data_IF_941235926813
#
_entry.id   IF_941235926813
#
_cell.length_a   1.000
_cell.length_b   1.000
_cell.length_c   1.000
_cell.angle_alpha   90.00
_cell.angle_beta   90.00
_cell.angle_gamma   90.00
#
_symmetry.space_group_name_H-M   'P 1'
#
loop_
_entity.id
_entity.type
_entity.pdbx_description
1 polymer ?
#
# COMPACT_ATOMS: atom_id res chain seq x y z
N UNK A 1 -24.19 -1.93 -73.34
CA UNK A 1 -25.23 -2.08 -72.19
C UNK A 1 -23.75 -2.01 -71.20
N UNK A 2 -23.67 -0.98 -70.23
CA UNK A 2 -24.59 -0.83 -68.56
C UNK A 2 -24.50 -2.04 -67.71
N UNK A 3 -23.21 -2.29 -66.80
CA UNK A 3 -24.18 -2.15 -65.39
C UNK A 3 -22.58 -1.21 -64.85
N UNK A 4 -22.86 -0.34 -63.66
CA UNK A 4 -22.59 0.18 -62.55
C UNK A 4 -22.33 -0.97 -61.76
N UNK A 5 -21.24 -0.73 -60.77
CA UNK A 5 -21.12 -1.18 -59.08
C UNK A 5 -20.13 -0.40 -58.81
N UNK A 6 -20.22 0.40 -58.04
CA UNK A 6 -20.23 1.32 -56.90
C UNK A 6 -18.98 0.92 -55.71
N UNK A 7 -18.25 2.53 -55.63
CA UNK A 7 -17.25 2.52 -54.77
C UNK A 7 -17.94 2.81 -53.43
N UNK A 8 -17.68 1.87 -52.56
CA UNK A 8 -18.08 2.59 -50.89
C UNK A 8 -16.53 2.02 -50.20
N UNK A 9 -15.85 3.19 -49.72
CA UNK A 9 -14.43 3.16 -49.28
C UNK A 9 -15.00 3.58 -47.58
N UNK A 10 -14.92 2.74 -46.90
CA UNK A 10 -15.57 2.60 -45.57
C UNK A 10 -14.68 3.40 -45.38
N UNK A 11 -14.49 5.08 -44.99
CA UNK A 11 -13.16 5.38 -43.85
C UNK A 11 -14.08 5.36 -42.36
N UNK A 12 -13.65 3.97 -41.68
CA UNK A 12 -13.77 3.81 -40.18
C UNK A 12 -13.00 5.07 -39.65
N UNK A 13 -13.54 5.84 -39.14
CA UNK A 13 -12.51 6.86 -38.40
C UNK A 13 -12.65 6.59 -36.58
N UNK A 14 -11.61 6.29 -36.41
CA UNK A 14 -11.14 5.06 -35.32
C UNK A 14 -11.32 6.64 -34.41
N UNK A 15 -12.06 6.85 -33.97
CA UNK A 15 -11.97 8.26 -32.70
C UNK A 15 -11.00 7.33 -31.59
N UNK A 16 -9.58 7.72 -31.53
CA UNK A 16 -8.81 7.69 -31.04
C UNK A 16 -8.97 8.58 -29.45
N UNK A 17 -10.11 8.16 -28.76
CA UNK A 17 -9.78 8.65 -27.17
C UNK A 17 -8.48 8.92 -26.37
N UNK A 18 -7.95 9.47 -27.05
CA UNK A 18 -6.35 10.13 -25.90
C UNK A 18 -6.67 10.92 -24.94
N UNK A 19 -7.26 9.92 -23.81
CA UNK A 19 -7.50 10.22 -22.45
C UNK A 19 -6.31 11.44 -22.39
N UNK A 20 -6.45 12.45 -21.82
CA UNK A 20 -5.35 13.09 -21.55
C UNK A 20 -4.11 12.63 -20.26
N UNK A 21 -2.78 12.68 -20.72
CA UNK A 21 -1.89 12.26 -19.60
C UNK A 21 -2.03 12.89 -18.86
N UNK A 22 -2.77 12.94 -17.47
CA UNK A 22 -2.52 13.96 -16.32
C UNK A 22 -1.04 13.43 -15.99
N UNK A 23 0.04 14.54 -16.36
CA UNK A 23 1.20 14.34 -15.26
C UNK A 23 0.63 14.50 -13.53
N UNK A 24 1.18 13.32 -13.03
CA UNK A 24 1.60 13.54 -11.60
C UNK A 24 1.78 15.12 -10.91
N UNK A 25 1.43 15.70 -10.17
CA UNK A 25 1.61 17.04 -9.69
C UNK A 25 2.84 16.69 -8.51
N UNK A 26 3.42 17.96 -8.54
CA UNK A 26 5.13 17.58 -7.88
C UNK A 26 4.91 16.96 -6.64
N UNK A 27 3.70 17.87 -6.10
CA UNK A 27 3.40 16.90 -4.47
C UNK A 27 3.09 15.18 -4.45
N UNK A 28 2.30 14.98 -5.72
CA UNK A 28 2.27 13.19 -5.78
C UNK A 28 3.50 12.62 -6.30
N UNK A 29 4.60 13.51 -7.13
CA UNK A 29 5.69 12.64 -7.61
C UNK A 29 6.86 12.91 -6.37
N UNK A 30 6.93 13.75 -5.08
CA UNK A 30 7.54 14.18 -4.07
C UNK A 30 7.29 12.79 -3.07
N UNK A 31 5.75 12.00 -3.20
CA UNK A 31 5.68 10.62 -2.54
C UNK A 31 6.70 9.98 -2.63
N UNK A 32 7.39 9.57 -3.64
CA UNK A 32 8.35 8.97 -3.95
C UNK A 32 9.74 9.09 -2.93
N UNK A 33 10.01 10.19 -3.05
CA UNK A 33 10.89 10.42 -2.00
C UNK A 33 11.13 10.43 -0.31
N UNK A 34 9.73 10.96 -0.69
CA UNK A 34 9.41 10.79 1.08
C UNK A 34 9.16 10.35 2.08
N UNK A 35 7.76 8.64 1.54
CA UNK A 35 7.23 7.67 1.95
C UNK A 35 8.36 7.00 2.46
N UNK A 36 9.64 6.49 1.91
CA UNK A 36 10.91 5.61 2.69
C UNK A 36 10.90 6.33 3.73
N UNK A 37 11.20 7.83 4.31
CA UNK A 37 11.30 8.52 5.28
C UNK A 37 10.39 8.86 6.58
N UNK A 38 8.62 8.23 6.21
CA UNK A 38 7.47 7.98 7.21
C UNK A 38 6.91 9.16 6.95
N UNK A 39 7.49 10.34 6.21
CA UNK A 39 6.70 11.69 5.87
C UNK A 39 7.43 12.71 6.84
N UNK A 40 8.94 12.57 6.58
CA UNK A 40 9.88 13.52 7.98
C UNK A 40 9.50 14.99 8.11
N UNK A 41 9.45 15.86 8.39
CA UNK A 41 9.61 17.59 8.16
C UNK A 41 9.83 17.80 7.15
N UNK A 42 8.92 18.65 6.21
CA UNK A 42 9.20 19.16 5.02
C UNK A 42 8.68 18.32 3.36
N UNK A 43 7.87 17.23 4.36
CA UNK A 43 6.77 16.30 3.17
C UNK A 43 5.56 16.24 3.64
N UNK A 44 5.24 17.07 4.60
CA UNK A 44 3.71 18.04 4.38
C UNK A 44 3.00 17.36 3.21
N UNK A 45 3.20 18.37 2.44
CA UNK A 45 2.29 17.80 0.99
C UNK A 45 2.06 17.09 0.01
N UNK A 46 3.37 15.94 0.50
CA UNK A 46 3.16 14.75 -0.37
C UNK A 46 2.73 13.66 0.66
N UNK A 47 2.62 13.91 1.87
CA UNK A 47 1.74 13.47 2.64
C UNK A 47 -0.03 13.76 2.69
N UNK A 48 -0.30 14.72 2.16
CA UNK A 48 -1.56 15.38 2.12
C UNK A 48 -1.99 14.72 0.21
N UNK A 49 -1.03 14.92 -0.27
CA UNK A 49 -0.84 14.73 -1.40
C UNK A 49 -1.43 12.57 -1.79
N UNK A 50 -0.87 12.18 -0.99
CA UNK A 50 -0.91 10.62 -0.92
C UNK A 50 -2.15 10.03 -0.05
N UNK A 51 -2.92 11.20 0.66
CA UNK A 51 -4.39 10.72 1.58
C UNK A 51 -5.33 11.31 0.15
N UNK A 52 -4.92 12.36 -0.66
CA UNK A 52 -5.96 12.77 -1.38
C UNK A 52 -6.11 11.97 -2.49
N UNK A 53 -5.18 11.13 -3.00
CA UNK A 53 -4.95 10.09 -4.07
C UNK A 53 -6.04 9.02 -2.82
N UNK A 54 -5.41 8.19 -2.25
CA UNK A 54 -6.61 7.52 -1.72
C UNK A 54 -7.74 7.63 -1.05
N UNK A 55 -8.20 8.88 -0.68
CA UNK A 55 -9.40 8.94 -0.64
C UNK A 55 -10.27 9.36 -2.19
N UNK A 56 -10.09 9.85 -3.54
CA UNK A 56 -10.32 9.60 -4.56
C UNK A 56 -10.30 8.21 -5.17
N UNK A 57 -9.87 6.72 -4.33
CA UNK A 57 -9.47 5.67 -4.43
C UNK A 57 -8.42 5.05 -5.45
N UNK A 58 -7.32 6.30 -5.72
CA UNK A 58 -5.65 5.87 -6.27
C UNK A 58 -5.36 4.93 -5.80
N UNK A 59 -4.06 4.96 -6.06
CA UNK A 59 -2.73 3.98 -5.38
C UNK A 59 -2.28 5.25 -4.81
N UNK A 60 -1.69 4.85 -3.49
CA UNK A 60 -1.06 5.62 -2.72
C UNK A 60 0.01 6.76 -3.09
N UNK A 61 0.94 6.00 -4.45
CA UNK A 61 1.74 6.58 -5.58
C UNK A 61 0.95 6.61 -6.50
N UNK A 62 1.45 7.98 -7.19
CA UNK A 62 1.47 7.81 -8.48
C UNK A 62 2.26 7.00 -9.36
N UNK A 63 2.08 6.68 -10.79
CA UNK A 63 3.18 5.70 -11.39
C UNK A 63 4.28 6.14 -11.62
N UNK A 64 5.22 5.43 -11.30
CA UNK A 64 6.60 6.00 -10.91
C UNK A 64 7.38 6.83 -12.82
N UNK A 65 6.64 6.31 -13.69
CA UNK A 65 6.63 6.74 -14.81
C UNK A 65 5.90 8.22 -15.09
N UNK A 66 4.85 9.00 -14.25
CA UNK A 66 4.48 9.90 -14.25
C UNK A 66 5.04 11.31 -13.72
N UNK A 67 6.05 10.70 -13.38
CA UNK A 67 7.69 11.66 -12.40
C UNK A 67 8.50 11.27 -12.83
N UNK A 68 8.84 10.28 -13.16
CA UNK A 68 10.29 9.98 -13.80
C UNK A 68 10.79 10.74 -15.16
N UNK A 69 11.70 12.42 -15.32
CA UNK A 69 11.71 13.25 -16.39
C UNK A 69 12.79 12.43 -16.31
N UNK A 70 13.37 11.81 -17.37
CA UNK A 70 14.84 11.21 -17.84
C UNK A 70 15.70 11.19 -16.68
N UNK A 71 15.86 10.69 -16.13
CA UNK A 71 16.68 10.09 -14.93
C UNK A 71 18.09 9.97 -15.89
N UNK A 72 19.18 10.71 -15.02
CA UNK A 72 20.39 9.93 -16.21
C UNK A 72 20.63 8.51 -15.81
N UNK A 73 21.68 8.15 -16.91
CA UNK A 73 21.81 6.62 -16.97
C UNK A 73 22.84 5.99 -15.66
N UNK A 74 22.30 5.32 -14.76
CA UNK A 74 21.98 4.91 -13.66
C UNK A 74 21.74 5.57 -12.03
N UNK A 75 21.15 6.65 -12.30
CA UNK A 75 20.11 7.11 -11.25
C UNK A 75 18.46 6.67 -11.08
N UNK A 76 18.54 5.89 -10.38
CA UNK A 76 17.06 5.77 -9.95
C UNK A 76 15.71 4.98 -10.91
N UNK A 77 16.43 4.83 -12.31
CA UNK A 77 15.18 4.69 -13.44
C UNK A 77 13.96 3.50 -12.99
N UNK A 78 14.37 2.68 -11.87
CA UNK A 78 13.45 1.65 -11.72
C UNK A 78 13.09 1.64 -10.18
N UNK A 79 12.20 2.88 -9.89
CA UNK A 79 11.59 2.74 -8.69
C UNK A 79 9.95 2.09 -8.89
N UNK A 80 9.84 1.07 -7.94
CA UNK A 80 8.45 0.68 -7.77
C UNK A 80 8.01 0.53 -6.36
N UNK A 81 6.34 0.24 -6.49
CA UNK A 81 5.75 0.39 -5.16
C UNK A 81 4.85 -0.81 -4.77
N UNK A 82 4.83 -1.25 -3.39
CA UNK A 82 3.70 -2.26 -3.29
C UNK A 82 3.17 -1.34 -2.03
N UNK A 83 1.97 -1.75 -2.00
CA UNK A 83 0.50 -1.18 -0.90
C UNK A 83 -0.10 -2.13 -0.49
N UNK A 84 -0.92 -2.27 0.61
CA UNK A 84 -2.27 -3.07 0.91
C UNK A 84 -2.37 -2.68 2.10
N UNK A 85 -3.61 -4.13 2.84
CA UNK A 85 -3.75 -3.74 3.93
C UNK A 85 -3.27 -4.69 5.13
N UNK A 86 -2.89 -4.50 6.00
CA UNK A 86 -2.50 -5.22 7.22
C UNK A 86 -3.05 -5.29 8.11
N UNK A 87 -3.48 -6.38 9.22
CA UNK A 87 -4.21 -6.44 10.47
C UNK A 87 -2.98 -5.84 11.48
N UNK A 88 -3.37 -5.11 12.60
CA UNK A 88 -2.61 -4.50 13.63
C UNK A 88 -3.27 -5.24 14.76
N UNK A 89 -1.86 -6.13 15.16
CA UNK A 89 -2.07 -6.69 16.26
C UNK A 89 -1.04 -5.92 17.70
N UNK A 90 -1.78 -5.22 18.47
CA UNK A 90 -1.53 -4.31 19.40
C UNK A 90 -0.39 -5.43 20.45
N UNK A 91 0.46 -4.27 20.89
CA UNK A 91 1.19 -4.99 22.14
C UNK A 91 0.66 -5.47 23.30
N UNK A 92 0.75 -7.10 23.48
CA UNK A 92 0.22 -7.47 24.25
C UNK A 92 0.68 -8.61 25.33
N UNK A 93 -0.01 -8.52 26.66
CA UNK A 93 1.16 -9.03 27.39
C UNK A 93 0.81 -10.94 27.33
N UNK A 94 1.88 -11.94 27.04
CA UNK A 94 1.66 -13.01 27.23
C UNK A 94 2.22 -14.10 28.87
N UNK A 95 1.42 -14.98 29.03
CA UNK A 95 1.79 -15.52 29.76
C UNK A 95 2.78 -16.43 29.60
N UNK A 96 4.15 -16.54 29.76
CA UNK A 96 5.96 -16.97 29.52
C UNK A 96 6.13 -17.94 30.45
N UNK A 97 5.61 -18.05 31.45
CA UNK A 97 5.48 -19.22 32.24
C UNK A 97 4.54 -19.82 33.42
N UNK A 98 4.19 -21.29 33.10
CA UNK A 98 3.19 -21.58 34.23
C UNK A 98 3.75 -22.43 35.16
N UNK A 99 3.33 -22.10 36.24
CA UNK A 99 3.98 -22.92 37.38
C UNK A 99 2.39 -24.13 37.36
N UNK A 100 2.39 -25.24 37.72
CA UNK A 100 1.65 -26.75 38.23
C UNK A 100 1.59 -26.29 39.62
N UNK A 101 0.04 -26.97 40.57
CA UNK A 101 0.15 -27.25 41.57
C UNK A 101 -0.40 -28.03 41.78
N UNK A 102 -0.34 -29.51 41.57
CA UNK A 102 -1.19 -30.24 42.25
C UNK A 102 -1.86 -31.07 40.75
N UNK A 103 -2.95 -31.82 40.85
CA UNK A 103 -3.19 -32.55 39.05
C UNK A 103 -3.60 -31.69 38.16
N UNK A 104 -4.46 -30.72 38.09
CA UNK A 104 -5.43 -29.77 37.21
C UNK A 104 -5.18 -28.21 37.20
N UNK A 105 -4.67 -27.63 38.46
CA UNK A 105 -4.04 -26.33 38.38
C UNK A 105 -2.97 -25.87 38.07
N UNK A 106 -3.12 -24.77 37.06
CA UNK A 106 -2.19 -24.47 36.39
C UNK A 106 -1.98 -23.21 36.30
N UNK A 107 -1.11 -22.31 36.96
CA UNK A 107 -1.16 -20.46 37.28
C UNK A 107 -0.08 -19.68 35.87
N UNK A 108 -0.38 -18.89 35.31
CA UNK A 108 0.38 -18.45 35.10
C UNK A 108 1.52 -17.54 36.38
N UNK A 109 2.83 -17.55 36.22
CA UNK A 109 3.85 -16.98 37.26
C UNK A 109 4.25 -15.87 36.10
N UNK A 110 4.56 -16.10 35.01
CA UNK A 110 5.21 -14.95 34.80
C UNK A 110 4.81 -15.03 33.37
N UNK A 111 5.49 -13.66 32.88
CA UNK A 111 4.59 -12.67 31.87
C UNK A 111 5.46 -12.09 31.21
N UNK A 112 5.37 -11.67 29.67
CA UNK A 112 6.46 -11.35 28.52
C UNK A 112 5.11 -10.20 28.05
N UNK A 113 5.92 -9.02 27.50
CA UNK A 113 4.94 -8.32 26.33
C UNK A 113 5.69 -8.34 25.17
N UNK A 114 4.86 -9.43 24.52
CA UNK A 114 5.05 -9.12 22.81
C UNK A 114 4.89 -7.72 22.27
N UNK A 115 5.90 -7.39 21.54
CA UNK A 115 5.90 -6.08 20.49
C UNK A 115 4.27 -6.04 19.22
N UNK A 116 4.14 -5.01 19.02
CA UNK A 116 3.26 -5.06 18.08
C UNK A 116 3.43 -5.57 16.67
N UNK A 117 2.59 -5.81 16.01
CA UNK A 117 2.88 -6.60 14.90
C UNK A 117 1.58 -5.91 13.65
N UNK A 118 2.19 -6.03 12.97
CA UNK A 118 1.51 -6.05 11.50
C UNK A 118 1.49 -7.17 10.34
N UNK A 119 0.16 -7.40 10.24
CA UNK A 119 0.49 -8.70 9.10
C UNK A 119 -0.05 -8.46 7.78
N UNK A 120 0.85 -8.50 7.07
CA UNK A 120 0.40 -7.61 5.83
C UNK A 120 -0.26 -8.48 5.18
N UNK A 121 -1.00 -8.21 3.84
CA UNK A 121 -2.26 -8.96 2.86
C UNK A 121 -3.38 -9.38 3.47
N UNK A 122 -3.51 -9.04 4.94
CA UNK A 122 -4.54 -9.29 5.68
C UNK A 122 -5.31 -8.42 6.33
N UNK A 123 -6.70 -8.36 6.55
CA UNK A 123 -7.33 -7.59 7.46
C UNK A 123 -7.52 -7.99 8.70
N UNK A 124 -8.05 -6.94 9.85
CA UNK A 124 -8.73 -7.90 10.50
C UNK A 124 -10.01 -7.87 10.83
N UNK A 125 -10.45 -9.16 10.76
CA UNK A 125 -12.12 -9.39 10.66
C UNK A 125 -12.34 -10.02 12.23
N UNK A 126 -13.83 -9.75 12.31
CA UNK A 126 -14.86 -10.65 13.38
C UNK A 126 -15.29 -10.84 13.01
N UNK A 127 -15.44 -12.49 13.43
CA UNK A 127 -16.49 -13.37 13.12
C UNK A 127 -17.82 -13.08 13.51
N UNK A 128 -18.87 -14.36 13.69
CA UNK A 128 -20.44 -14.15 14.32
C UNK A 128 -20.04 -14.65 16.01
N UNK A 129 -18.87 -15.18 15.84
CA UNK A 129 -19.36 -15.38 17.53
C UNK A 129 -18.60 -14.60 18.27
N UNK A 130 -17.97 -13.38 17.81
CA UNK A 130 -17.23 -12.34 18.13
C UNK A 130 -15.73 -12.83 18.14
N UNK A 131 -15.33 -14.10 17.58
CA UNK A 131 -13.79 -14.17 17.32
C UNK A 131 -13.02 -13.15 16.12
N UNK A 132 -11.62 -12.93 16.88
CA UNK A 132 -10.85 -12.33 15.75
C UNK A 132 -10.03 -12.93 14.98
N UNK A 133 -9.90 -12.54 13.48
CA UNK A 133 -9.09 -13.05 12.49
C UNK A 133 -8.33 -11.75 11.89
N UNK A 134 -6.60 -11.94 12.00
CA UNK A 134 -5.97 -13.26 12.74
C UNK A 134 -6.12 -12.58 14.60
N UNK A 135 -5.78 -13.33 15.05
CA UNK A 135 -6.15 -13.70 16.75
C UNK A 135 -5.26 -12.40 17.61
N UNK A 136 -5.95 -11.73 18.11
CA UNK A 136 -5.66 -10.61 18.51
C UNK A 136 -5.61 -9.43 18.08
N UNK A 137 -5.72 -9.52 16.77
CA UNK A 137 -6.20 -8.13 15.87
C UNK A 137 -7.06 -7.32 16.49
N UNK A 138 -7.06 -6.13 16.58
CA UNK A 138 -7.76 -5.07 16.82
C UNK A 138 -8.12 -3.73 15.54
N UNK A 139 -7.45 -3.46 14.80
CA UNK A 139 -7.64 -2.97 13.78
C UNK A 139 -7.03 -2.79 12.69
N UNK A 140 -7.58 -2.58 11.52
CA UNK A 140 -7.05 -2.76 9.96
C UNK A 140 -6.70 -1.64 9.75
N UNK A 141 -4.93 -2.04 9.10
CA UNK A 141 -4.71 -0.93 8.67
C UNK A 141 -4.47 -0.76 7.09
N UNK A 142 -3.56 0.26 6.53
CA UNK A 142 -3.21 0.09 4.65
C UNK A 142 -1.77 0.10 5.38
N UNK A 143 -0.79 -0.33 4.49
CA UNK A 143 0.59 -0.18 4.42
C UNK A 143 0.98 0.12 3.02
N UNK A 144 2.33 0.97 2.70
CA UNK A 144 2.75 1.12 1.31
C UNK A 144 4.69 0.84 2.00
N UNK A 145 4.80 0.67 0.36
CA UNK A 145 6.81 0.69 0.55
C UNK A 145 6.98 0.83 -0.84
N UNK A 146 8.37 1.63 -0.98
CA UNK A 146 8.57 1.96 -2.01
C UNK A 146 10.33 1.15 -2.28
N UNK A 147 10.22 1.27 -3.62
CA UNK A 147 11.73 -0.30 -3.80
C UNK A 147 12.65 0.51 -4.69
N UNK A 148 13.89 0.52 -4.90
CA UNK A 148 14.81 1.40 -5.76
C UNK A 148 15.22 0.40 -5.88
N UNK A 149 15.77 -0.22 -7.38
CA UNK A 149 16.38 -1.26 -8.19
C UNK A 149 15.68 -2.37 -7.12
N UNK A 150 15.06 -2.74 -6.58
CA UNK A 150 13.93 -3.78 -6.31
C UNK A 150 14.16 -4.42 -4.93
N UNK A 151 15.25 -3.04 -3.95
CA UNK A 151 15.60 -3.17 -2.89
C UNK A 151 14.68 -2.13 -2.20
N UNK A 152 14.14 -2.51 -0.67
CA UNK A 152 13.22 -2.21 -0.15
C UNK A 152 13.87 -0.64 0.47
N UNK A 153 13.30 0.69 0.33
CA UNK A 153 13.79 1.82 0.59
C UNK A 153 12.88 2.46 1.71
N UNK A 154 13.69 2.55 3.12
CA UNK A 154 13.08 2.58 3.83
C UNK A 154 12.49 1.62 4.81
N UNK A 155 11.54 2.04 6.31
CA UNK A 155 10.77 0.95 6.79
C UNK A 155 9.37 0.88 6.01
N UNK A 156 8.02 0.02 5.95
CA UNK A 156 7.02 0.22 5.84
C UNK A 156 6.02 1.31 6.65
N UNK A 157 5.63 2.31 5.40
CA UNK A 157 4.50 3.06 5.88
C UNK A 157 3.46 2.94 6.24
N UNK A 158 2.96 2.72 7.90
CA UNK A 158 1.89 1.84 7.94
C UNK A 158 0.56 3.67 8.44
N UNK A 159 -1.05 3.01 7.87
CA UNK A 159 -1.79 4.29 8.57
C UNK A 159 -3.47 3.91 8.76
N UNK A 160 -4.17 4.71 9.13
CA UNK A 160 -5.12 3.56 9.18
C UNK A 160 -6.57 5.07 8.62
#
# INVERSE_FOLDING_TARGET
>A
MKQLFVALSLFAAAFAFTAPAQAASQDECSIWICLPGGFPSGCGAAKSAMRDRIKDMKSPLPSFSSCAVNPPSGSGSHMTSDFGYAAYIPPRRVCSEYRRYGRDNERCIAYETLPEQYVKNTRCRVDRDGDRHPRYCTRTYRWAEVFVEGQLAGPTYYWN
#
